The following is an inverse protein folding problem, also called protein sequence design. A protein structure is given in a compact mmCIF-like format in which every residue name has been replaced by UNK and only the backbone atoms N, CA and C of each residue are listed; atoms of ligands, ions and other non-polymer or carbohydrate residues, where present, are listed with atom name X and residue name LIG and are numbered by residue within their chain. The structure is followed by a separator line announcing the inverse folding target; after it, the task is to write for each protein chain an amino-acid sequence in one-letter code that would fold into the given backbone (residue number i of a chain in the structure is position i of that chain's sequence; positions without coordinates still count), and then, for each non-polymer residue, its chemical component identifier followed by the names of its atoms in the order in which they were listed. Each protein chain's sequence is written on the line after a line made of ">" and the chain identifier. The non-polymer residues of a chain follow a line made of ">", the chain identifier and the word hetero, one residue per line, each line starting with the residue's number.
data_IF_581277533300
#
_entry.id   IF_581277533300
#
_cell.length_a   1.000
_cell.length_b   1.000
_cell.length_c   1.000
_cell.angle_alpha   90.00
_cell.angle_beta   90.00
_cell.angle_gamma   90.00
#
_symmetry.space_group_name_H-M   'P 1'
#
loop_
_entity.id
_entity.type
_entity.pdbx_description
1 polymer ?
#
# COMPACT_ATOMS: atom_id res chain seq x y z
N UNK A 1 -26.48 29.67 -59.01
CA UNK A 1 -27.44 29.93 -58.49
C UNK A 1 -27.18 28.56 -57.40
N UNK A 2 -26.40 27.99 -57.07
CA UNK A 2 -26.10 26.75 -56.20
C UNK A 2 -25.25 27.19 -55.20
N UNK A 3 -25.27 28.61 -54.61
CA UNK A 3 -24.52 28.85 -53.26
C UNK A 3 -25.27 28.78 -51.89
N UNK A 4 -26.71 28.42 -51.45
CA UNK A 4 -27.03 28.07 -50.48
C UNK A 4 -26.91 26.96 -49.37
N UNK A 5 -26.43 25.64 -50.15
CA UNK A 5 -26.66 24.84 -49.42
C UNK A 5 -24.93 24.12 -48.73
N UNK A 6 -24.29 25.32 -48.75
CA UNK A 6 -22.96 24.95 -48.21
C UNK A 6 -22.61 25.19 -47.09
N UNK A 7 -23.75 26.07 -46.27
CA UNK A 7 -23.79 26.79 -45.22
C UNK A 7 -24.29 25.98 -44.19
N UNK A 8 -25.34 24.93 -44.48
CA UNK A 8 -25.59 23.79 -43.49
C UNK A 8 -24.91 22.77 -42.92
N UNK A 9 -23.95 23.07 -43.49
CA UNK A 9 -22.20 21.50 -43.31
C UNK A 9 -21.81 21.98 -42.42
N UNK A 10 -21.45 22.96 -41.51
CA UNK A 10 -21.02 23.81 -40.63
C UNK A 10 -21.23 23.57 -39.63
N UNK A 11 -22.30 23.80 -39.25
CA UNK A 11 -23.54 23.96 -37.54
C UNK A 11 -23.35 22.40 -37.61
N UNK A 12 -22.89 21.02 -37.73
CA UNK A 12 -22.73 19.85 -37.55
C UNK A 12 -21.98 19.51 -36.48
N UNK A 13 -20.57 20.27 -36.82
CA UNK A 13 -19.14 19.65 -36.60
C UNK A 13 -18.70 20.23 -34.91
N UNK A 14 -19.53 21.08 -34.61
CA UNK A 14 -19.04 21.72 -32.92
C UNK A 14 -19.90 21.14 -32.02
N UNK A 15 -20.56 19.90 -32.17
CA UNK A 15 -21.68 19.34 -31.13
C UNK A 15 -20.57 17.97 -30.15
N UNK A 16 -19.87 17.82 -30.82
CA UNK A 16 -19.32 16.58 -30.24
C UNK A 16 -18.43 16.85 -29.74
N UNK A 17 -17.08 18.06 -29.66
CA UNK A 17 -16.27 18.50 -28.52
C UNK A 17 -16.41 18.51 -26.91
N UNK A 18 -18.05 18.84 -26.56
CA UNK A 18 -17.92 19.46 -25.21
C UNK A 18 -18.30 17.34 -24.58
N UNK A 19 -18.28 17.06 -25.10
CA UNK A 19 -18.68 14.93 -24.41
C UNK A 19 -17.18 14.29 -23.37
N UNK A 20 -16.23 15.11 -24.19
CA UNK A 20 -14.98 14.14 -23.72
C UNK A 20 -14.14 14.80 -23.06
N UNK A 21 -14.32 16.26 -22.15
CA UNK A 21 -13.78 16.68 -21.30
C UNK A 21 -14.56 16.39 -19.48
N UNK A 22 -15.47 15.57 -20.21
CA UNK A 22 -16.12 15.29 -18.05
C UNK A 22 -15.54 13.80 -18.10
N UNK A 23 -15.10 13.09 -18.55
CA UNK A 23 -14.50 11.47 -18.66
C UNK A 23 -13.22 11.75 -18.03
N UNK A 24 -12.60 12.96 -18.38
CA UNK A 24 -11.41 12.81 -17.51
C UNK A 24 -11.06 13.39 -16.23
N UNK A 25 -11.92 14.09 -15.78
CA UNK A 25 -12.22 14.47 -13.70
C UNK A 25 -12.84 13.09 -12.98
N UNK A 26 -13.21 11.83 -13.58
CA UNK A 26 -13.57 11.04 -12.71
C UNK A 26 -11.88 9.98 -12.69
N UNK A 27 -11.06 9.97 -13.67
CA UNK A 27 -9.84 9.23 -13.37
C UNK A 27 -9.00 10.08 -12.55
N UNK A 28 -9.07 11.00 -11.95
CA UNK A 28 -7.65 11.53 -11.05
C UNK A 28 -8.00 11.30 -9.62
N UNK A 29 -9.09 10.55 -8.96
CA UNK A 29 -9.41 10.37 -7.66
C UNK A 29 -9.13 8.72 -7.03
N UNK A 30 -8.28 7.97 -8.65
CA UNK A 30 -7.92 6.59 -8.08
C UNK A 30 -6.82 6.30 -7.81
N UNK A 31 -5.62 7.13 -8.42
CA UNK A 31 -4.27 7.22 -8.08
C UNK A 31 -3.88 7.64 -6.16
N UNK A 32 -4.52 8.04 -5.45
CA UNK A 32 -4.18 8.26 -4.53
C UNK A 32 -3.86 7.13 -3.38
N UNK A 33 -5.08 6.41 -3.17
CA UNK A 33 -5.35 4.99 -2.61
C UNK A 33 -4.53 4.23 -2.54
N UNK A 34 -3.49 3.95 -4.24
CA UNK A 34 -3.27 3.25 -4.74
C UNK A 34 -1.67 3.94 -3.92
N UNK A 35 -0.93 5.35 -4.07
CA UNK A 35 -0.04 5.43 -3.43
C UNK A 35 0.17 5.40 -2.21
N UNK A 36 -0.89 5.31 -1.09
CA UNK A 36 -1.23 4.80 0.42
C UNK A 36 -0.79 3.58 0.34
N UNK A 37 -1.66 2.08 -0.51
CA UNK A 37 -1.22 1.14 -0.19
C UNK A 37 0.34 0.84 -0.71
N UNK A 38 0.90 1.27 -1.96
CA UNK A 38 2.17 1.03 -2.32
C UNK A 38 3.14 1.76 -0.98
N UNK A 39 2.85 2.67 -0.36
CA UNK A 39 3.64 3.30 0.83
C UNK A 39 3.46 2.19 1.51
N UNK A 40 2.74 2.05 2.33
CA UNK A 40 2.39 0.45 3.08
C UNK A 40 3.20 -0.65 2.90
N UNK A 41 2.76 -1.11 1.59
CA UNK A 41 3.34 -2.37 1.17
C UNK A 41 5.49 -2.19 1.05
N UNK A 42 5.63 -0.96 0.85
CA UNK A 42 7.35 -0.74 0.50
C UNK A 42 8.19 -1.19 2.10
N UNK A 43 6.95 0.33 2.79
CA UNK A 43 7.30 -0.02 4.46
C UNK A 43 7.73 -1.63 4.82
N UNK A 44 6.88 -1.88 5.04
CA UNK A 44 6.24 -3.71 5.65
C UNK A 44 7.28 -4.26 5.04
N UNK A 45 7.49 -4.70 3.51
CA UNK A 45 8.51 -5.31 2.72
C UNK A 45 10.32 -4.67 3.32
N UNK A 46 10.54 -3.57 3.25
CA UNK A 46 11.58 -2.89 3.80
C UNK A 46 11.95 -3.31 5.83
N UNK A 47 10.87 -3.59 6.53
CA UNK A 47 11.14 -3.90 7.40
C UNK A 47 11.32 -5.34 7.79
N UNK A 48 10.95 -6.24 6.89
CA UNK A 48 10.64 -7.33 7.00
C UNK A 48 11.93 -8.04 6.28
N UNK A 49 12.18 -7.14 5.38
CA UNK A 49 13.72 -7.28 4.66
C UNK A 49 14.76 -7.48 6.02
N UNK A 50 14.94 -6.40 6.49
CA UNK A 50 15.80 -6.14 7.90
C UNK A 50 15.98 -6.56 8.71
N UNK A 51 14.39 -7.47 8.83
CA UNK A 51 14.51 -8.66 9.77
C UNK A 51 15.42 -9.79 9.59
N UNK A 52 14.79 -10.46 8.28
CA UNK A 52 15.93 -11.40 7.88
C UNK A 52 17.34 -11.39 7.81
N UNK A 53 17.63 -10.06 7.06
CA UNK A 53 19.01 -9.69 7.71
C UNK A 53 19.43 -9.69 9.09
N UNK A 54 18.72 -9.16 9.99
CA UNK A 54 19.53 -8.83 11.48
C UNK A 54 19.24 -10.34 11.66
N UNK A 55 18.50 -11.24 11.68
CA UNK A 55 18.57 -12.94 11.88
C UNK A 55 19.48 -13.93 10.97
N UNK A 56 19.30 -13.19 9.97
CA UNK A 56 21.13 -14.07 9.13
C UNK A 56 22.37 -13.48 9.27
N UNK A 57 22.47 -12.43 10.17
CA UNK A 57 23.70 -11.95 10.92
C UNK A 57 24.27 -12.19 11.92
N UNK A 58 23.08 -11.75 12.87
CA UNK A 58 23.36 -11.44 14.28
C UNK A 58 22.63 -12.56 14.88
N UNK A 59 21.37 -13.28 13.96
CA UNK A 59 21.29 -14.80 14.87
C UNK A 59 19.69 -14.41 15.84
N UNK A 60 18.85 -15.31 15.33
CA UNK A 60 16.85 -15.05 15.62
C UNK A 60 16.99 -14.44 17.15
N UNK A 61 17.42 -14.40 17.91
CA UNK A 61 17.44 -14.08 19.24
C UNK A 61 18.49 -12.72 19.63
N UNK A 62 18.96 -12.47 18.94
CA UNK A 62 20.16 -10.95 18.28
C UNK A 62 19.25 -9.71 19.08
N UNK A 63 19.56 -8.64 19.67
CA UNK A 63 19.45 -7.64 20.33
C UNK A 63 18.95 -6.80 18.48
N UNK A 64 19.84 -7.28 17.52
CA UNK A 64 19.32 -6.27 16.09
C UNK A 64 18.27 -6.72 15.12
N UNK A 65 18.05 -8.73 16.17
CA UNK A 65 17.00 -9.02 15.49
C UNK A 65 15.65 -8.36 16.28
N UNK A 66 15.65 -8.31 17.29
CA UNK A 66 14.92 -7.86 18.04
C UNK A 66 14.42 -6.60 17.71
N UNK A 67 15.02 -5.46 17.68
CA UNK A 67 15.06 -4.37 16.77
C UNK A 67 13.93 -3.71 15.70
N UNK A 68 14.71 -4.71 14.75
CA UNK A 68 14.12 -5.32 13.97
C UNK A 68 12.89 -5.83 13.76
N UNK A 69 11.86 -6.18 14.52
CA UNK A 69 10.89 -6.80 14.69
C UNK A 69 9.83 -5.69 15.56
N UNK A 70 10.46 -4.67 16.65
CA UNK A 70 10.25 -4.22 16.59
C UNK A 70 9.31 -2.37 15.80
N UNK A 71 10.54 -2.73 14.35
CA UNK A 71 10.08 -1.47 13.06
C UNK A 71 8.98 -2.27 12.34
N UNK A 72 9.05 -3.75 12.42
CA UNK A 72 8.11 -4.06 11.79
C UNK A 72 6.68 -3.92 11.97
N UNK A 73 7.09 -4.34 13.17
CA UNK A 73 5.49 -4.01 14.13
C UNK A 73 5.27 -2.59 14.08
N UNK A 74 6.18 -1.54 14.25
CA UNK A 74 6.06 0.06 14.03
C UNK A 74 4.97 0.33 12.40
N UNK A 75 5.56 -0.90 11.35
CA UNK A 75 5.32 -0.27 9.96
C UNK A 75 3.99 -1.40 9.70
N UNK A 76 3.45 -2.53 10.34
CA UNK A 76 2.39 -2.95 10.22
C UNK A 76 1.24 -1.94 10.92
N UNK A 77 1.67 -0.75 12.36
CA UNK A 77 0.68 -0.57 12.83
C UNK A 77 0.29 0.98 11.91
N UNK A 78 1.25 1.57 11.29
CA UNK A 78 1.43 2.35 10.43
C UNK A 78 0.12 2.56 9.40
N UNK A 79 0.37 1.26 8.64
CA UNK A 79 -0.60 0.70 7.60
C UNK A 79 -2.25 0.32 8.32
N UNK A 80 -1.73 0.08 9.13
CA UNK A 80 -3.35 -0.04 10.08
C UNK A 80 -4.37 1.15 10.63
N UNK A 81 -3.26 2.28 10.73
CA UNK A 81 -3.66 3.37 11.18
C UNK A 81 -4.33 4.37 10.34
N UNK A 82 -3.89 3.95 8.79
CA UNK A 82 -4.00 4.87 7.68
C UNK A 82 -4.43 3.94 6.79
N UNK A 83 -5.39 2.46 6.92
CA UNK A 83 -6.67 2.35 6.20
C UNK A 83 -6.86 0.91 6.53
N UNK A 84 -6.76 0.72 8.05
CA UNK A 84 -7.44 -0.43 8.52
C UNK A 84 -7.06 -1.96 7.66
N UNK A 85 -5.72 -1.78 7.25
CA UNK A 85 -5.42 -3.07 6.67
C UNK A 85 -4.08 -2.94 7.02
N UNK A 86 -3.31 -4.22 6.61
CA UNK A 86 -2.07 -4.12 6.55
C UNK A 86 -1.38 -5.37 5.76
N UNK A 87 -0.07 -5.18 5.10
CA UNK A 87 0.57 -5.94 4.20
C UNK A 87 1.29 -7.16 4.87
N UNK A 88 0.88 -8.33 4.88
CA UNK A 88 1.77 -9.57 4.78
C UNK A 88 3.06 -10.02 3.93
N UNK A 89 4.29 -9.49 4.16
CA UNK A 89 5.23 -9.73 3.52
C UNK A 89 5.68 -11.20 3.17
N UNK A 90 5.19 -12.05 3.96
CA UNK A 90 5.23 -13.62 3.85
C UNK A 90 4.07 -14.29 2.81
N UNK A 91 3.10 -13.86 3.33
CA UNK A 91 1.95 -14.42 2.21
C UNK A 91 1.53 -13.23 0.83
N UNK A 92 2.32 -12.51 0.96
CA UNK A 92 1.96 -11.25 -0.27
C UNK A 92 0.87 -11.04 -0.26
N UNK A 93 0.06 -10.94 0.50
CA UNK A 93 -1.95 -10.38 1.01
C UNK A 93 -1.87 -9.24 1.93
N UNK A 94 -2.78 -8.73 1.77
CA UNK A 94 -3.58 -7.87 2.48
C UNK A 94 -4.72 -8.46 3.81
N UNK A 95 -3.97 -7.95 4.92
CA UNK A 95 -4.76 -8.52 6.18
C UNK A 95 -5.86 -7.28 6.32
N UNK A 96 -6.92 -7.91 6.58
CA UNK A 96 -8.25 -6.62 6.68
C UNK A 96 -8.39 -6.96 8.53
N UNK A 97 -7.47 -7.80 9.31
CA UNK A 97 -7.80 -7.72 10.52
C UNK A 97 -6.87 -7.63 11.06
N UNK A 98 -6.65 -6.80 12.52
CA UNK A 98 -5.54 -6.66 13.56
C UNK A 98 -5.07 -7.82 14.01
N UNK A 99 -4.44 -8.35 13.40
CA UNK A 99 -4.21 -10.37 13.69
C UNK A 99 -3.22 -10.54 13.61
N UNK A 100 -1.99 -9.70 13.11
CA UNK A 100 -0.74 -9.44 13.93
C UNK A 100 -0.08 -9.79 14.94
N UNK A 101 0.28 -10.76 15.44
CA UNK A 101 0.66 -11.38 17.16
C UNK A 101 2.36 -11.10 16.71
N UNK A 102 2.54 -10.30 17.69
CA UNK A 102 4.00 -9.89 18.09
C UNK A 102 3.98 -11.70 18.61
N UNK A 103 4.18 -12.83 17.74
CA UNK A 103 4.54 -13.88 18.30
C UNK A 103 6.53 -14.09 18.60
N UNK A 104 7.02 -12.79 17.84
CA UNK A 104 8.82 -13.27 18.85
C UNK A 104 8.83 -12.46 20.11
N UNK A 105 7.46 -11.79 20.75
CA UNK A 105 7.21 -11.60 22.04
C UNK A 105 7.26 -13.07 23.35
N UNK A 106 6.14 -13.68 22.74
CA UNK A 106 5.71 -14.66 23.55
C UNK A 106 7.21 -15.75 24.09
N UNK A 107 7.55 -16.27 22.98
CA UNK A 107 8.91 -17.06 22.91
C UNK A 107 9.88 -16.24 23.64
N UNK A 108 9.95 -15.05 23.61
CA UNK A 108 11.45 -14.18 24.57
C UNK A 108 10.78 -14.20 26.26
N UNK A 109 9.84 -14.63 26.69
CA UNK A 109 9.01 -14.57 28.03
C UNK A 109 8.84 -16.19 28.61
N UNK A 110 9.42 -16.94 27.81
CA UNK A 110 8.98 -18.28 27.95
C UNK A 110 10.17 -18.84 28.28
N UNK A 111 11.34 -18.25 28.13
CA UNK A 111 13.24 -18.69 28.17
C UNK A 111 13.23 -18.38 29.86
N UNK A 112 12.96 -16.71 30.41
CA UNK A 112 13.16 -16.43 31.48
C UNK A 112 12.88 -17.15 32.88
N UNK A 113 11.78 -17.73 32.76
CA UNK A 113 10.84 -18.23 33.99
C UNK A 113 11.68 -20.37 34.29
N UNK A 114 12.81 -20.48 33.77
CA UNK A 114 13.47 -21.45 33.17
C UNK A 114 14.80 -21.85 34.80
N UNK A 115 15.18 -20.57 35.10
CA UNK A 115 16.26 -20.28 35.52
C UNK A 115 16.03 -20.06 36.99
#
# INVERSE_FOLDING_TARGET
>A
MNLPNRWIQYLGKTAFLTATLAAFATLGAAPSLRADDNDCQRRINRADHRLHEAIEHHGYRSPEADGARHNLAEAREYCWGHGHRWWDADSQSWHTEHDWRDEDHEHYRDHDDHR
#
